data_IF_205459993222
#
_entry.id   IF_205459993222
#
_cell.length_a   1.000
_cell.length_b   1.000
_cell.length_c   1.000
_cell.angle_alpha   90.00
_cell.angle_beta   90.00
_cell.angle_gamma   90.00
#
_symmetry.space_group_name_H-M   'P 1'
#
loop_
_entity.id
_entity.type
_entity.pdbx_description
1 polymer ?
#
# COMPACT_ATOMS: atom_id res chain seq x y z
N UNK A 1 -15.23 6.53 19.98
CA UNK A 1 -14.44 7.05 18.79
C UNK A 1 -14.23 6.52 17.22
N UNK A 2 -14.66 6.87 16.79
CA UNK A 2 -14.67 6.03 15.39
C UNK A 2 -12.98 6.17 14.79
N UNK A 3 -12.57 4.88 14.89
CA UNK A 3 -11.09 4.47 13.84
C UNK A 3 -11.65 5.25 12.55
N UNK A 4 -11.13 6.40 12.66
CA UNK A 4 -10.31 6.79 11.28
C UNK A 4 -9.39 6.08 10.38
N UNK A 5 -10.04 4.99 9.58
CA UNK A 5 -9.75 4.05 8.26
C UNK A 5 -8.96 5.12 7.43
N UNK A 6 -7.59 5.63 8.21
CA UNK A 6 -6.78 6.48 7.11
C UNK A 6 -6.64 5.21 5.37
N UNK A 7 -6.95 5.41 4.52
CA UNK A 7 -7.17 5.32 3.37
C UNK A 7 -5.04 4.99 3.47
N UNK A 8 -4.12 4.16 2.95
CA UNK A 8 -2.81 4.44 2.75
C UNK A 8 -2.19 5.70 2.29
N UNK A 9 -1.23 5.50 2.75
CA UNK A 9 -0.11 6.90 2.20
C UNK A 9 -0.49 7.60 0.82
N UNK A 10 -0.48 7.24 -0.22
CA UNK A 10 -0.93 7.41 -1.66
C UNK A 10 -2.28 8.15 -1.58
N UNK A 11 -3.34 7.73 -0.97
CA UNK A 11 -4.71 8.57 -0.76
C UNK A 11 -4.91 9.28 0.26
N UNK A 12 -4.11 9.69 0.91
CA UNK A 12 -3.87 10.62 1.92
C UNK A 12 -3.32 11.51 0.92
N UNK A 13 -2.19 12.09 0.57
CA UNK A 13 -0.93 12.38 0.00
C UNK A 13 -1.44 13.05 -1.45
N UNK A 14 -2.47 11.83 -2.09
CA UNK A 14 -3.60 12.39 -3.28
C UNK A 14 -4.70 13.23 -2.70
N UNK A 15 -4.85 13.43 -1.54
CA UNK A 15 -6.30 14.41 -0.97
C UNK A 15 -5.36 15.10 -0.59
N UNK A 16 -4.54 15.71 -0.21
CA UNK A 16 -3.85 16.61 0.86
C UNK A 16 -2.94 17.74 -0.78
N UNK A 17 -3.01 16.91 -1.88
CA UNK A 17 -2.02 17.82 -3.24
C UNK A 17 -2.55 19.10 -3.36
N UNK A 18 -1.45 19.79 -3.60
CA UNK A 18 -1.52 21.36 -3.68
C UNK A 18 -1.58 21.99 -5.59
N UNK A 19 -2.23 22.86 -5.63
CA UNK A 19 -3.08 23.51 -5.05
C UNK A 19 -4.49 23.02 -5.00
N UNK A 20 -4.96 21.39 -5.59
CA UNK A 20 -5.98 20.98 -5.19
C UNK A 20 -6.06 19.26 -4.96
N UNK A 21 -6.68 18.77 -4.28
CA UNK A 21 -6.37 17.21 -4.21
C UNK A 21 -6.56 16.95 -5.91
N UNK A 22 -6.04 16.19 -6.11
CA UNK A 22 -5.69 15.04 -7.22
C UNK A 22 -7.01 14.14 -7.11
N UNK A 23 -7.57 13.99 -8.51
CA UNK A 23 -9.00 12.56 -8.82
C UNK A 23 -7.55 11.52 -8.89
N UNK A 24 -8.37 10.43 -9.18
CA UNK A 24 -7.79 9.10 -9.17
C UNK A 24 -7.15 8.47 -10.63
N UNK A 25 -8.24 9.32 -11.19
CA UNK A 25 -7.76 9.55 -13.00
C UNK A 25 -6.65 10.27 -13.13
N UNK A 26 -7.02 11.81 -12.41
CA UNK A 26 -5.56 12.42 -12.87
C UNK A 26 -4.04 11.80 -12.29
N UNK A 27 -4.34 10.89 -10.84
CA UNK A 27 -3.07 10.15 -10.64
C UNK A 27 -2.43 9.43 -11.42
N UNK A 28 -3.47 8.74 -12.06
CA UNK A 28 -2.93 7.43 -12.99
C UNK A 28 -2.94 8.24 -14.32
N UNK A 29 -3.47 9.43 -15.08
CA UNK A 29 -2.86 9.97 -15.70
C UNK A 29 -1.22 10.52 -15.74
N UNK A 30 -0.69 11.27 -14.62
CA UNK A 30 0.34 11.57 -14.21
C UNK A 30 1.71 10.35 -14.16
N UNK A 31 0.84 9.49 -13.48
CA UNK A 31 2.08 8.07 -13.31
C UNK A 31 1.86 6.85 -14.49
N UNK A 32 1.18 7.18 -15.63
CA UNK A 32 0.95 6.45 -16.50
C UNK A 32 -0.02 5.20 -16.36
N UNK A 33 -1.06 5.15 -15.62
CA UNK A 33 -1.81 3.66 -15.15
C UNK A 33 -3.64 4.47 -15.31
N UNK A 34 -3.86 3.03 -15.20
CA UNK A 34 -5.30 3.70 -15.18
C UNK A 34 -5.99 3.75 -14.04
N UNK A 35 -7.31 4.65 -13.71
CA UNK A 35 -7.89 4.75 -12.69
C UNK A 35 -7.64 3.61 -11.64
N UNK A 36 -8.51 2.75 -12.21
CA UNK A 36 -8.47 1.62 -11.28
C UNK A 36 -7.51 0.87 -10.52
N UNK A 37 -6.24 1.26 -11.56
CA UNK A 37 -5.26 0.21 -11.02
C UNK A 37 -4.62 1.31 -9.79
N UNK A 38 -4.99 2.79 -9.99
CA UNK A 38 -4.74 3.64 -8.52
C UNK A 38 -5.64 3.57 -7.32
N UNK A 39 -6.84 3.18 -7.71
CA UNK A 39 -7.99 3.05 -6.40
C UNK A 39 -7.34 1.54 -5.99
N UNK A 40 -7.14 0.45 -6.77
CA UNK A 40 -6.56 -1.11 -6.03
C UNK A 40 -5.52 -0.44 -5.61
N UNK A 41 -4.15 0.44 -5.49
CA UNK A 41 -3.50 0.34 -4.36
C UNK A 41 -3.73 1.26 -3.53
N UNK A 42 -4.88 2.38 -3.00
CA UNK A 42 -5.50 3.39 -2.50
C UNK A 42 -5.90 2.55 -1.25
N UNK A 43 -6.71 1.26 -1.47
CA UNK A 43 -7.23 0.04 -0.39
C UNK A 43 -6.33 -0.69 -0.28
N UNK A 44 -5.47 -1.06 -1.03
CA UNK A 44 -4.04 -1.66 -0.73
C UNK A 44 -4.37 -3.44 -1.11
N UNK A 45 -5.43 -3.14 -2.40
CA UNK A 45 -5.66 -4.50 -2.76
C UNK A 45 -4.23 -5.07 -3.62
N UNK A 46 -3.76 -4.13 -4.18
CA UNK A 46 -2.30 -4.56 -4.99
C UNK A 46 -1.38 -3.46 -4.29
N UNK A 47 -0.28 -4.27 -4.25
CA UNK A 47 1.33 -3.25 -3.84
C UNK A 47 1.69 -2.90 -5.09
N UNK A 48 2.18 -1.39 -5.52
CA UNK A 48 2.64 -0.92 -6.24
C UNK A 48 4.27 -1.45 -6.46
N UNK A 49 4.48 -1.91 -7.67
CA UNK A 49 5.82 -2.18 -7.68
C UNK A 49 6.95 -0.94 -7.16
N UNK A 50 8.14 -1.16 -6.81
CA UNK A 50 9.11 -0.10 -6.11
C UNK A 50 8.97 0.82 -7.25
N UNK A 51 9.07 0.44 -8.84
CA UNK A 51 9.56 1.54 -9.80
C UNK A 51 8.24 2.49 -9.43
N UNK A 52 6.55 1.63 -9.02
CA UNK A 52 5.42 2.56 -9.44
C UNK A 52 5.26 3.13 -8.21
N UNK A 53 5.71 3.11 -7.06
CA UNK A 53 5.91 4.26 -6.21
C UNK A 53 6.82 5.31 -5.93
N UNK A 54 7.89 4.71 -6.61
CA UNK A 54 9.26 5.80 -6.81
C UNK A 54 7.69 7.23 -8.08
N UNK A 55 7.52 6.31 -9.03
CA UNK A 55 6.45 7.30 -10.20
C UNK A 55 5.65 8.56 -8.89
N UNK A 56 4.89 7.08 -8.53
CA UNK A 56 3.71 8.34 -7.44
C UNK A 56 4.14 9.22 -6.56
N UNK A 57 5.44 8.73 -6.21
CA UNK A 57 6.32 9.94 -5.19
C UNK A 57 6.61 10.64 -5.69
N UNK A 58 7.22 10.95 -7.00
CA UNK A 58 7.60 11.85 -7.67
C UNK A 58 5.83 12.63 -7.91
N UNK A 59 4.94 12.16 -8.62
CA UNK A 59 3.83 13.14 -9.00
C UNK A 59 3.13 13.80 -7.67
N UNK A 60 3.15 13.15 -6.49
CA UNK A 60 2.49 13.09 -5.53
C UNK A 60 3.67 14.47 -4.70
N UNK A 61 5.21 14.85 -4.99
CA UNK A 61 6.38 15.51 -4.20
C UNK A 61 6.35 15.36 -2.96
N UNK A 62 6.48 13.57 -2.73
CA UNK A 62 6.57 12.88 -1.41
C UNK A 62 7.72 11.84 -1.54
N UNK A 63 8.86 11.82 -0.60
CA UNK A 63 9.44 10.45 -0.39
C UNK A 63 9.02 9.14 -0.73
N UNK A 64 9.83 8.33 -1.64
CA UNK A 64 8.64 6.96 -1.58
C UNK A 64 8.47 6.19 -0.33
N UNK A 65 9.75 6.51 0.21
CA UNK A 65 9.60 5.99 1.48
C UNK A 65 8.60 5.64 2.78
N UNK A 66 7.72 6.90 2.57
CA UNK A 66 6.78 7.42 3.29
C UNK A 66 5.57 6.56 2.66
N UNK A 67 5.56 6.37 1.27
CA UNK A 67 4.64 5.66 0.10
C UNK A 67 4.33 4.09 0.80
N UNK A 68 6.00 3.79 1.03
CA UNK A 68 6.19 2.23 1.46
C UNK A 68 5.48 1.82 2.39
N UNK A 69 5.90 2.47 3.84
CA UNK A 69 5.62 1.98 5.18
C UNK A 69 4.36 1.39 4.98
N UNK A 70 3.51 2.35 4.89
CA UNK A 70 2.00 1.88 5.08
C UNK A 70 1.80 0.41 4.43
N UNK A 71 1.97 -0.17 3.38
CA UNK A 71 1.87 -1.71 2.73
C UNK A 71 2.62 -2.29 3.35
N UNK A 72 3.74 -2.11 3.97
CA UNK A 72 4.87 -2.75 4.50
C UNK A 72 4.07 -3.73 5.60
N UNK A 73 3.48 -2.60 6.62
CA UNK A 73 2.39 -3.49 8.10
C UNK A 73 1.78 -4.64 7.60
N UNK A 74 0.98 -4.68 6.57
CA UNK A 74 0.29 -5.22 5.84
C UNK A 74 0.74 -6.69 5.48
N UNK A 75 2.05 -5.98 4.93
CA UNK A 75 2.81 -7.73 4.32
C UNK A 75 3.12 -8.57 5.44
N UNK A 76 4.14 -7.72 6.76
CA UNK A 76 4.54 -8.15 8.17
C UNK A 76 3.34 -8.82 8.52
N UNK A 77 2.69 -8.27 9.04
CA UNK A 77 1.21 -9.38 9.43
C UNK A 77 1.01 -10.42 8.90
N UNK A 78 0.75 -10.11 7.21
CA UNK A 78 1.03 -12.19 6.48
C UNK A 78 1.88 -12.94 6.80
N UNK A 79 3.27 -11.98 7.04
CA UNK A 79 4.30 -12.61 7.03
C UNK A 79 4.24 -13.52 8.39
N UNK A 80 4.00 -12.51 9.58
CA UNK A 80 3.88 -13.09 10.88
C UNK A 80 2.84 -14.47 11.29
N UNK A 81 1.92 -14.40 10.09
CA UNK A 81 0.57 -15.38 9.84
C UNK A 81 1.45 -16.41 9.47
N UNK A 82 1.53 -16.28 8.39
CA UNK A 82 2.51 -17.72 7.82
C UNK A 82 3.27 -18.51 8.61
N UNK A 83 4.50 -17.20 9.27
CA UNK A 83 5.05 -18.04 9.75
C UNK A 83 4.87 -19.07 11.65
N UNK A 84 3.64 -18.39 12.05
CA UNK A 84 2.62 -18.76 13.40
C UNK A 84 2.25 -20.08 12.15
N UNK A 85 1.75 -20.27 11.46
CA UNK A 85 1.12 -21.04 10.79
C UNK A 85 2.20 -22.74 10.41
N UNK A 86 3.27 -22.22 10.30
CA UNK A 86 4.27 -22.73 9.72
C UNK A 86 4.69 -23.32 11.23
N UNK A 87 5.14 -22.72 12.07
CA UNK A 87 5.31 -23.23 13.29
C UNK A 87 4.37 -23.98 14.43
N UNK A 88 2.88 -24.03 13.85
CA UNK A 88 2.29 -24.95 14.32
C UNK A 88 2.22 -26.15 13.67
N UNK A 89 2.26 -26.23 12.39
CA UNK A 89 2.73 -27.53 11.43
C UNK A 89 4.24 -28.23 11.36
N UNK A 90 5.18 -27.29 11.98
CA UNK A 90 6.17 -28.35 12.10
C UNK A 90 6.74 -28.35 13.70
N UNK A 91 5.76 -28.32 14.26
CA UNK A 91 5.69 -29.31 15.86
C UNK A 91 5.08 -30.35 15.74
N UNK A 92 3.81 -30.59 14.85
CA UNK A 92 2.96 -31.57 15.24
C UNK A 92 3.16 -32.75 14.23
N UNK A 93 4.60 -33.25 13.96
CA UNK A 93 5.00 -34.29 12.97
C UNK A 93 6.19 -34.90 13.39
N UNK A 94 6.56 -34.86 14.64
CA UNK A 94 8.01 -35.34 14.76
C UNK A 94 7.73 -36.72 15.39
N UNK A 95 6.99 -37.14 16.44
CA UNK A 95 6.35 -37.94 17.18
C UNK A 95 5.25 -38.73 16.96
N UNK A 96 5.26 -39.39 15.17
CA UNK A 96 4.51 -40.64 14.93
C UNK A 96 5.30 -41.62 14.22
#
# INVERSE_FOLDING_TARGET
MEIIKHPNSIKRYRLRFYPRPLTQAELGKLVGVHRNRISLYEIGAVFPSGQMLYRIGIALNVPTEILYKDFCDKERQRIMELKREMKLFGTNNIFK
#
